data_IF_774402764941
#
_entry.id   IF_774402764941
#
_cell.length_a   1.000
_cell.length_b   1.000
_cell.length_c   1.000
_cell.angle_alpha   90.00
_cell.angle_beta   90.00
_cell.angle_gamma   90.00
#
_symmetry.space_group_name_H-M   'P 1'
#
loop_
_entity.id
_entity.type
_entity.pdbx_description
1 polymer ?
#
# COMPACT_ATOMS: atom_id res chain seq x y z
N UNK A 1 2.69 -8.16 -9.93
CA UNK A 1 2.34 -8.91 -9.69
C UNK A 1 3.57 -9.82 -9.44
N UNK A 2 4.65 -10.14 -8.45
CA UNK A 2 5.24 -10.83 -8.09
C UNK A 2 5.33 -12.14 -7.18
N UNK A 3 4.93 -13.36 -7.66
CA UNK A 3 4.78 -14.54 -6.90
C UNK A 3 5.90 -15.00 -6.50
N UNK A 4 6.66 -14.88 -5.64
CA UNK A 4 7.93 -15.70 -5.00
C UNK A 4 7.77 -16.83 -3.91
N UNK A 5 7.89 -18.07 -3.96
CA UNK A 5 7.66 -18.66 -2.77
C UNK A 5 6.37 -18.52 -1.85
N UNK A 6 5.57 -19.00 -2.35
CA UNK A 6 3.88 -18.33 -1.70
C UNK A 6 3.86 -18.91 -0.36
N UNK A 7 4.62 -20.35 -0.31
CA UNK A 7 4.77 -21.18 0.85
C UNK A 7 5.38 -20.36 1.98
N UNK A 8 6.27 -19.87 1.96
CA UNK A 8 7.32 -18.72 2.83
C UNK A 8 6.40 -17.34 3.67
N UNK A 9 4.95 -17.07 3.09
CA UNK A 9 4.72 -16.03 3.67
C UNK A 9 3.50 -16.90 4.44
N UNK A 10 3.80 -16.36 6.04
CA UNK A 10 3.07 -16.62 6.90
C UNK A 10 2.15 -15.86 7.87
N UNK A 11 1.69 -14.47 7.43
CA UNK A 11 1.55 -13.82 7.64
C UNK A 11 0.98 -12.29 6.65
N UNK A 12 0.22 -11.81 6.68
CA UNK A 12 -0.16 -10.34 6.36
C UNK A 12 0.73 -9.31 6.73
N UNK A 13 1.33 -8.69 5.77
CA UNK A 13 2.26 -7.63 6.06
C UNK A 13 1.99 -6.49 5.43
N UNK A 14 1.92 -5.42 6.05
CA UNK A 14 2.23 -3.83 5.13
C UNK A 14 3.65 -3.56 5.43
N UNK A 15 4.42 -2.95 4.69
CA UNK A 15 5.60 -2.61 4.29
C UNK A 15 5.57 -0.97 4.41
N UNK A 16 6.55 -0.52 4.85
CA UNK A 16 6.90 1.19 4.73
C UNK A 16 7.03 1.44 3.01
N UNK A 17 6.37 1.87 2.82
CA UNK A 17 6.95 2.74 1.21
C UNK A 17 8.40 2.87 1.35
N UNK A 18 8.51 3.00 -0.09
CA UNK A 18 10.12 3.14 -0.37
C UNK A 18 10.43 3.95 -1.76
N UNK A 19 11.11 5.35 -1.87
CA UNK A 19 11.73 5.80 -0.98
C UNK A 19 10.57 6.82 -0.14
N UNK A 20 10.91 7.00 0.89
CA UNK A 20 10.20 7.65 2.34
C UNK A 20 11.14 8.19 3.26
N UNK A 21 10.98 10.33 2.78
CA UNK A 21 10.43 10.37 1.82
C UNK A 21 10.67 10.27 0.36
N UNK A 22 9.61 10.99 -0.39
CA UNK A 22 9.14 10.36 -1.69
C UNK A 22 9.36 11.68 -2.85
N UNK A 23 9.82 11.83 -3.87
CA UNK A 23 9.15 12.97 -5.02
C UNK A 23 9.80 12.22 -6.52
N UNK A 24 8.41 12.36 -6.66
CA UNK A 24 7.21 12.38 -7.15
C UNK A 24 6.55 10.98 -6.80
N UNK A 25 7.79 9.75 -7.04
CA UNK A 25 6.90 8.32 -6.74
C UNK A 25 7.26 7.56 -5.81
N UNK A 26 6.99 7.16 -5.27
CA UNK A 26 6.87 5.96 -4.22
C UNK A 26 6.38 4.36 -4.66
N UNK A 27 6.93 3.23 -4.11
CA UNK A 27 6.37 2.36 -4.27
C UNK A 27 5.90 1.43 -2.48
N UNK A 28 4.79 0.40 -2.56
CA UNK A 28 3.92 0.21 -1.84
C UNK A 28 4.32 -0.93 -1.90
N UNK A 29 4.58 -2.17 -0.89
CA UNK A 29 4.42 -3.57 -0.92
C UNK A 29 3.84 -4.26 -0.27
N UNK A 30 2.92 -5.48 -0.04
CA UNK A 30 2.44 -6.12 0.59
C UNK A 30 2.40 -7.21 0.48
N UNK A 31 2.08 -8.39 1.80
CA UNK A 31 2.42 -9.52 1.50
C UNK A 31 1.31 -10.11 2.12
N UNK A 32 0.59 -11.51 1.30
CA UNK A 32 -0.85 -12.13 1.54
C UNK A 32 -0.76 -13.63 1.91
N UNK A 33 -0.85 -14.28 2.95
CA UNK A 33 -0.60 -15.41 3.20
C UNK A 33 -1.79 -16.60 2.36
N UNK A 34 -2.56 -15.87 1.72
CA UNK A 34 -4.08 -16.62 1.41
C UNK A 34 -4.33 -15.36 0.47
N UNK A 35 -5.60 -16.51 -0.38
CA UNK A 35 -6.61 -15.49 -1.29
C UNK A 35 -7.16 -15.01 -0.46
N UNK A 36 -7.38 -13.34 -1.12
CA UNK A 36 -8.55 -12.51 -0.11
C UNK A 36 -8.61 -11.53 -0.65
N UNK A 37 -9.78 -10.52 0.10
CA UNK A 37 -10.19 -9.37 -1.67
C UNK A 37 -8.94 -8.12 -0.21
N UNK A 38 -8.93 -7.65 -1.29
CA UNK A 38 -7.95 -6.36 -0.56
C UNK A 38 -8.31 -5.11 -1.42
N UNK A 39 -7.83 -4.69 -0.82
CA UNK A 39 -8.48 -2.76 -0.63
C UNK A 39 -7.49 -2.11 -0.08
N UNK A 40 -6.67 -1.28 -1.03
CA UNK A 40 -5.31 -0.32 -0.44
C UNK A 40 -5.48 1.10 -1.02
N UNK A 41 -6.01 1.44 0.24
CA UNK A 41 -6.45 3.37 -0.26
C UNK A 41 -5.13 4.52 0.35
N UNK A 42 -5.51 5.68 -0.42
CA UNK A 42 -4.79 6.68 0.87
C UNK A 42 -5.45 7.96 0.40
N UNK A 43 -5.01 8.27 1.98
CA UNK A 43 -5.22 9.14 2.78
C UNK A 43 -4.75 10.60 2.88
N UNK A 44 -4.79 12.14 2.64
CA UNK A 44 -4.43 13.29 3.34
C UNK A 44 -4.53 13.07 4.43
N UNK A 45 -3.53 13.52 5.07
CA UNK A 45 -2.86 14.31 6.44
C UNK A 45 -4.69 14.30 7.13
N UNK A 46 -5.05 15.16 6.69
CA UNK A 46 -7.14 15.23 7.13
C UNK A 46 -7.86 14.01 6.85
N UNK A 47 -7.27 12.85 6.48
CA UNK A 47 -7.98 11.98 6.31
C UNK A 47 -9.19 11.71 5.16
N UNK A 48 -8.86 12.64 4.45
CA UNK A 48 -9.70 12.35 3.15
C UNK A 48 -9.37 11.45 2.26
N UNK A 49 -9.90 10.64 1.59
CA UNK A 49 -9.49 9.35 0.77
C UNK A 49 -9.26 10.35 -0.62
N UNK A 50 -7.73 10.16 -1.06
CA UNK A 50 -7.07 10.40 -2.49
C UNK A 50 -6.88 9.83 -3.40
N UNK A 51 -6.84 8.27 -3.24
CA UNK A 51 -6.93 7.44 -4.08
C UNK A 51 -7.40 6.22 -3.20
N UNK A 52 -7.77 5.06 -4.60
CA UNK A 52 -8.10 3.31 -4.39
C UNK A 52 -6.69 2.78 -5.39
N UNK A 53 -5.79 2.77 -4.92
CA UNK A 53 -4.98 1.74 -5.50
C UNK A 53 -5.28 0.64 -6.16
N UNK A 54 -6.17 -0.35 -4.87
CA UNK A 54 -6.55 -1.77 -5.30
C UNK A 54 -7.55 -1.98 -4.47
N UNK A 55 -8.69 -2.52 -5.16
CA UNK A 55 -10.13 -3.20 -4.61
C UNK A 55 -10.64 -3.72 -5.64
N UNK A 56 -9.68 -5.31 -5.31
CA UNK A 56 -10.26 -6.68 -5.51
C UNK A 56 -9.69 -7.60 -5.30
N UNK A 57 -9.92 -9.15 -5.29
CA UNK A 57 -9.33 -10.33 -5.21
C UNK A 57 -8.12 -10.53 -5.53
N UNK A 58 -7.09 -10.64 -4.34
CA UNK A 58 -5.64 -10.96 -4.96
C UNK A 58 -5.05 -12.36 -4.37
N UNK A 59 -4.26 -13.21 -5.24
CA UNK A 59 -4.08 -14.17 -4.72
C UNK A 59 -3.04 -14.20 -3.71
N UNK A 60 -2.98 -15.10 -2.91
CA UNK A 60 -1.96 -14.90 -1.83
C UNK A 60 -0.21 -14.95 -2.87
N UNK A 61 0.42 -14.07 -1.63
CA UNK A 61 1.92 -13.60 -2.46
C UNK A 61 2.02 -12.64 -1.94
N UNK A 62 3.09 -11.64 -2.91
CA UNK A 62 3.87 -10.38 -2.50
C UNK A 62 3.52 -9.78 -3.70
N UNK A 63 3.43 -8.69 -3.42
CA UNK A 63 2.49 -7.27 -4.36
C UNK A 63 3.38 -5.95 -4.21
N UNK A 64 3.38 -5.38 -5.54
CA UNK A 64 4.13 -4.00 -5.59
C UNK A 64 3.30 -3.21 -6.12
N UNK A 65 2.82 -1.79 -5.72
CA UNK A 65 1.86 -1.01 -6.32
C UNK A 65 3.16 0.62 -6.49
N UNK A 66 3.15 0.83 -7.79
CA UNK A 66 3.82 2.18 -7.43
C UNK A 66 2.74 3.50 -7.32
N UNK A 67 3.14 4.37 -6.94
CA UNK A 67 1.51 5.93 -6.50
C UNK A 67 2.82 6.62 -7.46
N UNK A 68 2.28 8.00 -7.64
CA UNK A 68 2.50 8.92 -8.45
C UNK A 68 1.89 10.23 -8.18
N UNK A 69 2.51 11.22 -7.64
CA UNK A 69 2.32 12.09 -6.80
C UNK A 69 2.07 13.83 -7.71
N UNK A 70 2.59 13.25 -8.90
CA UNK A 70 3.04 15.03 -9.16
C UNK A 70 1.55 15.62 -9.26
N UNK A 71 0.54 15.74 -8.68
CA UNK A 71 -0.43 16.39 -9.01
C UNK A 71 -0.96 17.12 -7.47
N UNK A 72 -0.46 16.47 -6.42
CA UNK A 72 -0.60 16.51 -4.92
C UNK A 72 0.28 17.82 -4.63
N UNK A 73 -0.31 18.01 -3.09
CA UNK A 73 0.89 19.02 -2.51
C UNK A 73 1.50 18.11 -1.83
N UNK A 74 2.74 19.24 -1.10
CA UNK A 74 3.74 18.13 -0.43
C UNK A 74 2.84 17.83 0.62
N UNK A 75 3.47 16.92 1.44
CA UNK A 75 3.08 16.97 2.89
C UNK A 75 2.81 15.02 3.37
N UNK A 76 2.19 15.01 4.74
CA UNK A 76 1.93 13.44 5.17
C UNK A 76 0.76 13.05 4.49
N UNK A 77 0.85 11.96 4.28
CA UNK A 77 0.13 10.93 3.50
C UNK A 77 -0.18 9.56 4.28
N UNK A 78 -1.31 8.83 3.91
CA UNK A 78 -1.59 7.73 5.15
C UNK A 78 -1.71 6.64 3.95
N UNK A 79 -1.55 5.49 3.95
CA UNK A 79 -2.42 4.59 3.16
C UNK A 79 -2.46 3.12 3.75
N UNK A 80 -3.29 3.17 3.92
CA UNK A 80 -4.52 1.50 4.42
C UNK A 80 -4.25 0.51 4.14
N UNK A 81 -4.26 -0.70 4.31
CA UNK A 81 -4.41 -2.15 3.65
C UNK A 81 -5.40 -3.03 4.51
N UNK A 82 -6.17 -3.09 3.57
CA UNK A 82 -7.66 -3.95 3.93
C UNK A 82 -7.55 -5.18 3.57
N UNK A 83 -6.89 -6.38 3.92
CA UNK A 83 -7.04 -7.37 3.18
C UNK A 83 -8.13 -8.49 4.50
N UNK A 84 -8.93 -8.63 4.11
CA UNK A 84 -9.90 -9.81 4.99
C UNK A 84 -9.76 -8.80 6.54
N UNK A 85 -9.71 -9.38 7.46
CA UNK A 85 -9.66 -8.98 8.67
C UNK A 85 -8.89 -8.29 8.75
N UNK A 86 -7.63 -8.62 8.21
CA UNK A 86 -6.33 -7.80 8.19
C UNK A 86 -6.71 -6.34 8.21
N UNK A 87 -5.89 -5.49 8.89
CA UNK A 87 -6.24 -4.20 8.85
C UNK A 87 -4.44 -3.36 8.98
N UNK A 88 -3.88 -2.63 8.78
CA UNK A 88 -2.60 -2.04 8.33
C UNK A 88 -2.82 -0.49 8.55
N UNK A 89 -1.98 0.41 8.54
CA UNK A 89 -2.22 2.12 8.21
C UNK A 89 -0.64 2.11 8.47
N UNK A 90 0.18 2.76 7.40
CA UNK A 90 1.37 3.70 7.48
C UNK A 90 1.42 4.82 7.25
N UNK A 91 2.52 5.29 7.52
CA UNK A 91 2.18 7.19 6.92
C UNK A 91 3.61 7.03 6.23
N UNK A 92 3.35 8.07 5.11
CA UNK A 92 4.29 8.35 4.41
C UNK A 92 4.27 9.62 3.96
N UNK A 93 5.83 10.49 3.88
CA UNK A 93 5.91 12.02 3.73
C UNK A 93 6.14 12.07 2.11
N UNK A 94 5.62 13.25 1.43
CA UNK A 94 6.10 13.72 -0.11
C UNK A 94 6.68 14.79 0.21
N UNK A 95 7.50 14.95 -0.08
CA UNK A 95 8.09 15.96 -0.70
C UNK A 95 8.27 16.75 -1.95
N UNK A 96 8.43 18.26 -2.63
CA UNK A 96 8.41 18.58 -3.63
C UNK A 96 9.80 18.95 -3.45
#
# INVERSE_FOLDING_TARGET
VVSINVAAINNFELFQNYPNPFNPATTINFALPKDVIVTLKIYDALGTEVTTIVNQQLEAGYYKYDWNVSGYASGIYIYRLQAGEFNSVKKMIMLK
#
